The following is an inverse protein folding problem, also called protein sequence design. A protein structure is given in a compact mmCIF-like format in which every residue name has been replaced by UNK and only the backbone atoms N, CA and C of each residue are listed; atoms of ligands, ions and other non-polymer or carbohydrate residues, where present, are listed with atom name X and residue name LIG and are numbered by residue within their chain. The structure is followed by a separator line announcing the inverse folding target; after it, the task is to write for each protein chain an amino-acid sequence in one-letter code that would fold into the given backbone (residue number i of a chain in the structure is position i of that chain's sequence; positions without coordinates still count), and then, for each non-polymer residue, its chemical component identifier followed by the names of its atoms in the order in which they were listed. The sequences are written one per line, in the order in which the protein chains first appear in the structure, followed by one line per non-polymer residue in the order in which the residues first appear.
data_IF_009236782848
#
_entry.id   IF_009236782848
#
_cell.length_a   1.000
_cell.length_b   1.000
_cell.length_c   1.000
_cell.angle_alpha   90.00
_cell.angle_beta   90.00
_cell.angle_gamma   90.00
#
_symmetry.space_group_name_H-M   'P 1'
#
loop_
_entity.id
_entity.type
_entity.pdbx_description
1 polymer ?
#
# COMPACT_ATOMS: atom_id res chain seq x y z
N UNK A 1 -35.35 25.56 -26.64
CA UNK A 1 -34.94 24.36 -25.44
C UNK A 1 -33.30 23.87 -25.43
N UNK A 2 -32.42 24.92 -24.53
CA UNK A 2 -30.99 25.02 -24.76
C UNK A 2 -30.72 23.94 -23.93
N UNK A 3 -29.95 22.57 -23.97
CA UNK A 3 -29.17 21.47 -23.59
C UNK A 3 -27.90 22.07 -22.94
N UNK A 4 -27.39 23.06 -22.41
CA UNK A 4 -25.88 22.73 -22.31
C UNK A 4 -25.62 23.91 -20.94
N UNK A 5 -26.24 23.44 -19.58
CA UNK A 5 -25.94 23.51 -17.99
C UNK A 5 -24.95 22.25 -17.78
N UNK A 6 -23.34 22.53 -17.99
CA UNK A 6 -21.86 21.90 -18.13
C UNK A 6 -22.32 22.31 -16.06
N UNK A 7 -23.11 21.14 -15.25
CA UNK A 7 -23.03 21.48 -14.14
C UNK A 7 -21.25 21.25 -13.50
N UNK A 8 -20.22 22.08 -13.89
CA UNK A 8 -18.94 22.35 -13.18
C UNK A 8 -19.32 21.55 -12.02
N UNK A 9 -18.85 20.24 -11.69
CA UNK A 9 -18.13 19.63 -9.87
C UNK A 9 -17.47 21.15 -9.28
N UNK A 10 -18.84 21.14 -8.03
CA UNK A 10 -18.18 21.89 -7.30
C UNK A 10 -16.65 21.74 -6.78
N UNK A 11 -16.02 22.81 -6.30
CA UNK A 11 -14.90 22.39 -5.78
C UNK A 11 -14.62 21.52 -4.61
N UNK A 12 -15.88 21.17 -3.93
CA UNK A 12 -15.71 20.08 -2.96
C UNK A 12 -15.75 18.91 -3.64
N UNK A 13 -16.65 18.97 -4.55
CA UNK A 13 -16.80 17.60 -5.17
C UNK A 13 -15.93 16.96 -6.02
N UNK A 14 -14.66 18.28 -6.65
CA UNK A 14 -13.01 17.97 -7.05
C UNK A 14 -12.47 17.27 -6.46
N UNK A 15 -12.72 17.49 -4.81
CA UNK A 15 -11.69 17.67 -3.60
C UNK A 15 -12.12 16.11 -3.34
N UNK A 16 -13.23 15.58 -3.50
CA UNK A 16 -13.94 14.10 -2.96
C UNK A 16 -13.29 13.14 -3.73
N UNK A 17 -13.63 13.57 -4.88
CA UNK A 17 -13.11 13.03 -6.21
C UNK A 17 -11.63 12.86 -6.33
N UNK A 18 -10.88 13.66 -5.76
CA UNK A 18 -9.25 13.66 -5.46
C UNK A 18 -9.22 12.25 -4.96
N UNK A 19 -9.66 12.86 -3.60
CA UNK A 19 -9.49 11.50 -2.20
C UNK A 19 -9.73 10.73 -2.63
N UNK A 20 -10.66 10.28 -3.31
CA UNK A 20 -11.20 8.98 -3.25
C UNK A 20 -10.35 8.00 -4.54
N UNK A 21 -9.82 8.84 -5.41
CA UNK A 21 -9.04 8.37 -6.86
C UNK A 21 -7.48 8.00 -5.84
N UNK A 22 -6.95 9.60 -5.24
CA UNK A 22 -5.47 9.19 -4.44
C UNK A 22 -5.53 9.58 -3.09
N UNK A 23 -5.54 8.07 -2.37
CA UNK A 23 -6.19 8.33 -0.86
C UNK A 23 -4.68 8.82 -0.10
N UNK A 24 -3.42 8.48 -0.81
CA UNK A 24 -1.97 8.76 -0.30
C UNK A 24 -2.03 10.64 -0.26
N UNK A 25 -2.64 11.07 -1.28
CA UNK A 25 -2.67 12.57 -1.91
C UNK A 25 -2.14 12.49 -3.11
N UNK A 26 -2.35 13.52 -3.80
CA UNK A 26 -1.54 13.80 -4.96
C UNK A 26 -2.94 13.90 -5.76
N UNK A 27 -2.41 14.16 -7.20
CA UNK A 27 -3.57 14.31 -8.41
C UNK A 27 -3.37 12.62 -9.74
N UNK A 28 -4.84 12.67 -9.73
CA UNK A 28 -5.20 11.74 -10.58
C UNK A 28 -4.60 12.08 -11.91
N UNK A 29 -3.53 10.98 -12.36
CA UNK A 29 -2.77 11.11 -13.33
C UNK A 29 -4.01 10.36 -14.79
N UNK A 30 -3.93 11.14 -16.09
CA UNK A 30 -4.74 10.12 -17.63
C UNK A 30 -3.76 9.04 -17.93
N UNK A 31 -4.44 7.73 -17.44
CA UNK A 31 -3.79 6.76 -17.88
C UNK A 31 -3.73 6.98 -19.28
N UNK A 32 -2.10 7.00 -19.74
CA UNK A 32 -1.93 6.97 -21.37
C UNK A 32 -1.33 5.89 -21.59
N UNK A 33 -2.00 4.78 -22.55
CA UNK A 33 -1.78 3.89 -23.29
C UNK A 33 -0.39 3.53 -23.46
N UNK A 34 0.75 2.35 -22.97
CA UNK A 34 1.81 2.51 -23.05
C UNK A 34 2.40 2.70 -21.87
N UNK A 35 1.92 3.63 -20.81
CA UNK A 35 3.29 4.30 -19.89
C UNK A 35 2.63 3.39 -18.62
N UNK A 36 3.68 2.53 -17.99
CA UNK A 36 3.55 2.16 -16.95
C UNK A 36 3.58 2.75 -15.65
N UNK A 37 3.43 4.26 -15.66
CA UNK A 37 2.93 5.26 -14.87
C UNK A 37 1.87 4.88 -13.60
N UNK A 38 2.65 5.29 -12.59
CA UNK A 38 1.32 5.31 -11.50
C UNK A 38 -0.34 6.29 -11.41
N UNK A 39 -1.05 5.62 -11.20
CA UNK A 39 -2.40 6.28 -11.11
C UNK A 39 -2.54 7.71 -10.44
N UNK A 40 -1.64 8.12 -9.45
CA UNK A 40 -0.95 9.38 -9.01
C UNK A 40 0.03 10.00 -9.22
N UNK A 41 0.10 11.38 -9.08
CA UNK A 41 1.18 12.49 -9.31
C UNK A 41 1.57 12.96 -7.92
N UNK A 42 2.64 12.58 -7.53
CA UNK A 42 2.50 13.65 -6.09
C UNK A 42 2.55 15.08 -6.07
N UNK A 43 1.81 15.24 -4.77
CA UNK A 43 1.93 16.55 -4.73
C UNK A 43 2.57 17.51 -4.40
N UNK A 44 2.68 18.75 -5.68
CA UNK A 44 4.06 19.65 -5.21
C UNK A 44 4.06 20.24 -3.68
N UNK A 45 5.23 19.49 -3.22
CA UNK A 45 5.44 19.73 -1.56
C UNK A 45 5.04 18.36 -1.07
N UNK A 46 4.50 17.22 -1.37
CA UNK A 46 4.93 16.37 -0.85
C UNK A 46 5.94 15.67 -1.29
N UNK A 47 7.07 15.62 -0.70
CA UNK A 47 8.25 14.54 -0.75
C UNK A 47 7.67 13.11 0.53
N UNK A 48 7.10 12.36 -0.60
CA UNK A 48 6.66 11.13 0.75
C UNK A 48 6.41 10.17 -0.46
N UNK A 49 7.55 9.54 -0.90
CA UNK A 49 7.27 7.96 -1.04
C UNK A 49 6.79 7.29 -1.92
N UNK A 50 6.33 7.99 -3.09
CA UNK A 50 6.46 6.40 -4.54
C UNK A 50 7.47 6.06 -4.82
N UNK A 51 8.21 5.40 -4.15
CA UNK A 51 9.31 4.72 -4.27
C UNK A 51 9.62 3.24 -3.25
N UNK A 52 9.68 2.51 -3.46
CA UNK A 52 9.39 1.21 -2.77
C UNK A 52 11.27 0.71 -2.34
N UNK A 53 11.46 1.71 -1.66
CA UNK A 53 12.87 1.40 -1.10
C UNK A 53 12.68 1.21 0.66
N UNK A 54 12.63 0.74 1.07
CA UNK A 54 12.95 0.44 2.55
C UNK A 54 12.74 1.92 3.29
N UNK A 55 11.53 1.31 4.32
CA UNK A 55 10.90 2.41 5.27
C UNK A 55 11.83 1.80 6.58
N UNK A 56 13.58 1.90 5.99
CA UNK A 56 14.34 2.16 7.30
C UNK A 56 14.47 3.32 8.08
N UNK A 57 13.57 3.52 9.08
CA UNK A 57 13.75 4.64 9.95
C UNK A 57 14.97 4.05 10.31
N UNK A 58 16.15 4.98 10.63
CA UNK A 58 17.52 4.94 10.84
C UNK A 58 17.18 4.43 12.60
N UNK A 59 17.52 3.65 13.00
CA UNK A 59 17.30 3.03 14.12
C UNK A 59 16.08 2.50 15.12
N UNK A 60 14.90 2.32 14.02
CA UNK A 60 13.55 2.09 14.84
C UNK A 60 13.82 0.40 15.54
N UNK A 61 14.96 0.15 15.02
CA UNK A 61 14.91 -1.07 15.78
C UNK A 61 16.51 -1.27 16.74
N UNK A 62 17.51 -0.14 16.73
CA UNK A 62 18.10 -0.81 18.33
C UNK A 62 17.53 -0.73 19.57
N UNK A 63 18.22 -1.89 20.09
CA UNK A 63 17.47 -2.40 21.43
C UNK A 63 16.56 -3.60 21.02
N UNK A 64 16.25 -4.08 19.89
CA UNK A 64 14.89 -5.01 19.63
C UNK A 64 16.17 -6.55 19.29
N UNK A 65 15.89 -7.52 19.45
CA UNK A 65 16.83 -8.61 19.34
C UNK A 65 16.87 -8.97 18.17
N UNK A 66 18.12 -9.45 17.69
CA UNK A 66 17.88 -10.29 16.70
C UNK A 66 17.13 -11.01 15.88
N UNK A 67 16.32 -10.70 14.52
CA UNK A 67 15.70 -11.32 13.86
C UNK A 67 16.03 -12.98 14.33
N UNK A 68 14.95 -13.85 14.72
CA UNK A 68 15.44 -15.42 15.13
C UNK A 68 14.52 -15.86 13.47
N UNK A 69 15.22 -16.50 13.29
CA UNK A 69 15.37 -17.08 11.56
C UNK A 69 14.70 -18.51 11.90
N UNK A 70 14.81 -18.78 12.97
CA UNK A 70 14.47 -20.36 13.09
C UNK A 70 12.80 -20.22 13.59
N UNK A 71 12.39 -21.41 13.08
CA UNK A 71 11.17 -21.49 13.38
C UNK A 71 11.20 -22.39 14.36
N UNK A 72 10.19 -22.11 15.35
CA UNK A 72 9.96 -22.79 16.45
C UNK A 72 9.06 -24.17 16.17
N UNK A 73 9.12 -25.61 17.02
CA UNK A 73 8.68 -26.48 16.68
C UNK A 73 7.34 -26.34 16.86
N UNK A 74 6.26 -26.82 16.28
CA UNK A 74 5.03 -27.04 16.72
C UNK A 74 4.67 -28.00 17.88
N UNK A 75 3.63 -27.02 18.52
CA UNK A 75 3.45 -27.46 20.30
C UNK A 75 2.72 -29.24 20.12
N UNK A 76 2.82 -29.85 20.99
CA UNK A 76 2.15 -31.19 21.36
C UNK A 76 0.82 -31.10 20.69
N UNK A 77 0.12 -32.40 19.34
CA UNK A 77 -1.03 -32.76 19.32
C UNK A 77 -1.45 -31.93 17.78
N UNK A 78 0.31 -31.18 17.27
CA UNK A 78 -0.18 -30.14 16.23
C UNK A 78 0.79 -30.95 15.34
N UNK A 79 0.72 -30.55 14.23
CA UNK A 79 1.96 -31.30 12.30
C UNK A 79 2.02 -29.72 12.22
N UNK A 80 3.21 -29.46 11.34
CA UNK A 80 3.90 -28.61 10.77
C UNK A 80 2.39 -29.03 9.21
N UNK A 81 2.27 -27.88 8.88
CA UNK A 81 1.83 -27.51 7.61
C UNK A 81 1.96 -26.61 6.57
N UNK A 82 2.46 -26.97 5.26
CA UNK A 82 3.17 -25.78 4.26
C UNK A 82 2.33 -24.89 4.49
N UNK A 83 2.77 -23.20 4.57
CA UNK A 83 2.04 -22.40 4.35
C UNK A 83 2.31 -21.85 2.84
N UNK A 84 1.17 -20.85 2.03
CA UNK A 84 1.38 -20.39 0.88
C UNK A 84 2.53 -19.45 0.73
N UNK A 85 3.05 -18.54 2.16
CA UNK A 85 4.04 -17.80 2.40
C UNK A 85 5.20 -19.00 2.79
N UNK A 86 6.27 -19.01 1.63
CA UNK A 86 7.62 -19.56 2.25
C UNK A 86 8.34 -19.24 3.38
N UNK A 87 8.05 -18.67 4.12
CA UNK A 87 8.60 -18.10 5.43
C UNK A 87 8.08 -18.47 6.36
N UNK A 88 6.50 -18.51 6.50
CA UNK A 88 5.89 -18.80 7.65
C UNK A 88 5.11 -20.71 7.40
N UNK A 89 5.58 -21.44 8.77
CA UNK A 89 4.99 -22.56 9.05
C UNK A 89 4.01 -22.76 10.02
N UNK A 90 2.62 -23.62 9.67
CA UNK A 90 1.40 -23.26 10.23
C UNK A 90 1.40 -24.60 10.95
N UNK A 91 1.12 -24.51 12.16
CA UNK A 91 0.87 -25.45 12.92
C UNK A 91 -0.93 -26.17 12.88
N UNK A 92 -1.10 -27.37 11.79
CA UNK A 92 -2.75 -27.67 12.01
C UNK A 92 -3.27 -29.07 13.37
N UNK A 93 -3.57 -28.85 13.81
CA UNK A 93 -4.30 -30.23 14.40
C UNK A 93 -3.91 -31.63 13.94
N UNK A 94 -3.81 -32.58 14.86
CA UNK A 94 -3.04 -33.37 13.75
C UNK A 94 -2.32 -34.38 14.49
#
# INVERSE_FOLDING_TARGET
MSTAQRRGLSQAGVEAARRFLCPNGGTPQRVVAGRRGGRCSPAPGGGGGAGGGDNSLPGWDQGLPAPNRGQTPCPPGTTAAASAQAAATRCVPG
#
